data_IF_716873127243
#
_entry.id   IF_716873127243
#
_cell.length_a   1.000
_cell.length_b   1.000
_cell.length_c   1.000
_cell.angle_alpha   90.00
_cell.angle_beta   90.00
_cell.angle_gamma   90.00
#
_symmetry.space_group_name_H-M   'P 1'
#
loop_
_entity.id
_entity.type
_entity.pdbx_description
1 polymer ?
#
# COMPACT_ATOMS: atom_id res chain seq x y z
N UNK A 1 -14.22 -20.20 -38.26
CA UNK A 1 -14.60 -19.23 -37.06
C UNK A 1 -13.76 -18.52 -36.19
N UNK A 2 -13.16 -17.62 -36.60
CA UNK A 2 -12.42 -16.28 -36.06
C UNK A 2 -12.54 -16.03 -34.44
N UNK A 3 -11.62 -16.36 -33.53
CA UNK A 3 -11.57 -16.11 -32.11
C UNK A 3 -11.26 -14.40 -32.34
N UNK A 4 -12.33 -13.53 -31.95
CA UNK A 4 -11.38 -12.10 -31.83
C UNK A 4 -11.27 -12.04 -30.22
N UNK A 5 -9.90 -11.68 -30.28
CA UNK A 5 -9.71 -11.36 -28.93
C UNK A 5 -10.52 -9.93 -28.13
N UNK A 6 -11.63 -9.80 -27.73
CA UNK A 6 -11.89 -8.04 -26.69
C UNK A 6 -10.65 -8.02 -26.37
N UNK A 7 -10.05 -7.20 -26.96
CA UNK A 7 -9.20 -6.48 -26.09
C UNK A 7 -9.57 -5.17 -25.65
N UNK A 8 -9.65 -5.57 -24.36
CA UNK A 8 -10.39 -4.69 -23.03
C UNK A 8 -9.77 -2.91 -23.27
N UNK A 9 -9.43 -2.35 -24.02
CA UNK A 9 -8.36 -0.99 -24.23
C UNK A 9 -8.56 -0.10 -22.82
N UNK A 10 -10.08 0.04 -22.54
CA UNK A 10 -10.77 1.10 -21.25
C UNK A 10 -9.81 0.18 -19.99
N UNK A 11 -9.33 -1.24 -20.25
CA UNK A 11 -9.19 -1.69 -18.96
C UNK A 11 -8.29 -1.06 -18.19
N UNK A 12 -7.19 -0.79 -18.77
CA UNK A 12 -5.93 -0.11 -17.77
C UNK A 12 -6.25 1.28 -17.55
N UNK A 13 -7.54 2.25 -18.69
CA UNK A 13 -7.55 3.37 -17.94
C UNK A 13 -8.22 3.34 -16.45
N UNK A 14 -9.16 2.35 -16.65
CA UNK A 14 -9.89 2.07 -15.66
C UNK A 14 -9.26 1.45 -14.32
N UNK A 15 -7.82 0.64 -14.27
CA UNK A 15 -7.28 0.75 -13.24
C UNK A 15 -6.80 1.85 -13.24
N UNK A 16 -5.66 2.43 -13.74
CA UNK A 16 -5.61 3.52 -13.33
C UNK A 16 -6.40 4.63 -12.75
N UNK A 17 -7.63 5.06 -13.00
CA UNK A 17 -8.46 5.55 -11.93
C UNK A 17 -8.45 5.15 -10.87
N UNK A 18 -8.73 3.59 -10.82
CA UNK A 18 -9.45 3.27 -9.07
C UNK A 18 -8.17 3.22 -8.35
N UNK A 19 -6.74 2.98 -9.37
CA UNK A 19 -5.54 3.74 -8.58
C UNK A 19 -5.69 4.90 -7.73
N UNK A 20 -5.63 5.83 -8.99
CA UNK A 20 -5.58 7.29 -8.41
C UNK A 20 -6.74 7.58 -7.12
N UNK A 21 -7.48 7.16 -7.32
CA UNK A 21 -8.79 7.68 -6.09
C UNK A 21 -8.52 7.23 -5.11
N UNK A 22 -7.72 5.90 -4.74
CA UNK A 22 -7.18 5.10 -3.69
C UNK A 22 -6.61 6.05 -3.17
N UNK A 23 -5.33 6.26 -3.86
CA UNK A 23 -4.24 6.85 -3.62
C UNK A 23 -4.59 8.18 -3.04
N UNK A 24 -5.70 9.38 -3.32
CA UNK A 24 -6.09 10.18 -3.03
C UNK A 24 -7.00 10.27 -1.94
N UNK A 25 -7.83 8.84 -1.65
CA UNK A 25 -8.53 9.04 -0.59
C UNK A 25 -7.64 8.25 0.66
N UNK A 26 -6.47 7.71 0.70
CA UNK A 26 -5.70 7.46 1.47
C UNK A 26 -4.89 8.62 2.19
N UNK A 27 -4.02 9.38 0.80
CA UNK A 27 -3.28 10.82 1.61
C UNK A 27 -4.31 11.55 2.27
N UNK A 28 -5.57 11.57 1.80
CA UNK A 28 -6.59 12.25 2.82
C UNK A 28 -7.11 11.91 4.26
N UNK A 29 -7.01 10.57 4.40
CA UNK A 29 -6.92 9.66 5.50
C UNK A 29 -5.65 9.94 6.19
N UNK A 30 -4.73 10.49 5.89
CA UNK A 30 -3.36 10.08 5.99
C UNK A 30 -3.31 11.63 7.13
N UNK A 31 -3.36 12.59 5.95
CA UNK A 31 -3.32 13.88 6.47
C UNK A 31 -4.42 14.63 7.69
N UNK A 32 -6.05 13.80 8.00
CA UNK A 32 -6.18 13.64 8.92
C UNK A 32 -6.30 13.30 10.06
N UNK A 33 -5.92 12.13 9.79
CA UNK A 33 -5.24 11.13 11.08
C UNK A 33 -3.48 11.94 11.85
N UNK A 34 -2.74 11.94 11.15
CA UNK A 34 -1.97 12.65 11.40
C UNK A 34 -1.58 14.31 11.37
N UNK A 35 -1.88 15.27 12.09
CA UNK A 35 -1.60 16.57 11.94
C UNK A 35 -0.49 17.32 11.80
N UNK A 36 0.73 16.40 11.52
CA UNK A 36 2.14 17.00 11.15
C UNK A 36 2.58 16.08 10.59
N UNK A 37 3.56 16.20 10.34
CA UNK A 37 4.66 15.52 9.37
C UNK A 37 5.69 14.91 10.63
N UNK A 38 5.61 13.99 10.96
CA UNK A 38 6.06 13.38 12.09
C UNK A 38 7.91 13.28 12.05
N UNK A 39 8.36 14.35 12.30
CA UNK A 39 9.79 14.56 12.24
C UNK A 39 10.72 13.25 13.28
N UNK A 40 11.27 12.75 13.35
CA UNK A 40 11.89 11.76 14.15
C UNK A 40 13.38 12.69 14.62
N UNK A 41 13.68 12.80 15.46
CA UNK A 41 14.82 13.10 16.73
C UNK A 41 16.31 12.09 16.40
N UNK A 42 16.70 12.68 16.66
CA UNK A 42 18.75 11.86 16.73
C UNK A 42 18.60 11.36 18.67
N UNK A 43 17.93 9.96 18.10
CA UNK A 43 17.76 8.94 20.01
C UNK A 43 16.71 8.30 20.35
N UNK A 44 15.68 8.98 19.05
CA UNK A 44 14.37 8.53 19.33
C UNK A 44 14.49 7.13 18.91
N UNK A 45 13.42 6.23 19.91
CA UNK A 45 13.24 4.51 19.25
C UNK A 45 12.07 5.02 18.28
N UNK A 46 12.81 3.96 17.50
CA UNK A 46 11.23 3.66 15.98
C UNK A 46 11.55 2.69 15.41
N UNK A 47 10.37 1.98 15.41
CA UNK A 47 9.88 1.18 14.84
C UNK A 47 9.61 0.96 13.39
N UNK A 48 10.38 0.27 12.37
CA UNK A 48 10.00 0.33 10.97
C UNK A 48 9.28 -0.88 10.05
N UNK A 49 8.45 -0.67 9.40
CA UNK A 49 7.18 -1.59 8.84
C UNK A 49 7.49 -2.60 7.99
N UNK A 50 8.04 -4.00 8.06
CA UNK A 50 7.97 -4.84 7.45
C UNK A 50 7.06 -4.59 6.27
N UNK A 51 7.21 -4.25 5.14
CA UNK A 51 5.98 -4.17 4.41
C UNK A 51 6.18 -5.81 3.39
N UNK A 52 7.09 -6.57 3.44
CA UNK A 52 7.55 -7.76 2.58
C UNK A 52 6.62 -8.36 3.31
N UNK A 53 5.93 -8.83 4.13
CA UNK A 53 5.25 -9.22 4.74
C UNK A 53 3.47 -9.70 4.53
N UNK A 54 3.43 -8.24 4.06
CA UNK A 54 1.93 -8.01 3.25
C UNK A 54 1.78 -8.28 1.94
N UNK A 55 2.82 -9.15 1.15
CA UNK A 55 2.62 -9.12 -0.04
C UNK A 55 2.44 -10.95 -0.40
N UNK A 56 2.93 -11.50 0.59
CA UNK A 56 3.15 -13.34 1.14
C UNK A 56 2.43 -13.60 1.33
N UNK A 57 1.12 -14.17 1.27
CA UNK A 57 0.05 -14.80 1.52
C UNK A 57 0.66 -15.97 2.00
N UNK A 58 2.43 -16.88 1.92
CA UNK A 58 2.61 -17.67 2.66
C UNK A 58 2.38 -17.94 4.00
N UNK A 59 2.21 -19.27 4.95
CA UNK A 59 1.23 -19.49 5.75
C UNK A 59 2.14 -19.02 7.55
N UNK A 60 3.87 -18.89 6.78
CA UNK A 60 4.74 -18.48 7.56
C UNK A 60 4.76 -16.76 7.88
N UNK A 61 4.41 -16.20 7.04
CA UNK A 61 4.57 -14.76 7.17
C UNK A 61 3.32 -14.22 8.21
N UNK A 62 1.96 -15.13 8.38
CA UNK A 62 1.17 -14.69 9.00
C UNK A 62 0.97 -14.41 10.76
N UNK A 63 2.42 -15.25 10.94
CA UNK A 63 3.25 -15.69 12.62
C UNK A 63 4.20 -14.69 12.59
N UNK A 64 4.67 -13.93 11.85
CA UNK A 64 5.80 -12.83 12.08
C UNK A 64 5.17 -11.13 12.29
N UNK A 65 5.89 -10.69 13.79
CA UNK A 65 5.62 -9.61 13.94
C UNK A 65 5.81 -8.47 12.61
N UNK A 66 4.55 -7.46 12.62
CA UNK A 66 5.12 -6.71 11.37
C UNK A 66 5.92 -5.41 11.76
N UNK A 67 6.58 -4.87 13.02
CA UNK A 67 7.14 -4.19 13.17
C UNK A 67 8.46 -4.59 14.00
N UNK A 68 9.81 -3.93 13.81
CA UNK A 68 11.10 -3.87 13.93
C UNK A 68 11.04 -4.00 15.48
N UNK A 69 12.04 -4.33 15.89
CA UNK A 69 12.41 -3.69 17.50
C UNK A 69 12.71 -2.38 17.20
N UNK A 70 12.33 -1.48 18.39
CA UNK A 70 12.51 0.02 18.89
C UNK A 70 13.86 0.20 18.93
#
# INVERSE_FOLDING_TARGET
MVYVVQQCLDGYDKAMWHALKRKTLFNKRVLQRCLGEVVFGKGELVQVYHSDLDYTFKTEHKLLPKWSQP
#
